data_IF_683705205383
#
_entry.id   IF_683705205383
#
_cell.length_a   1.000
_cell.length_b   1.000
_cell.length_c   1.000
_cell.angle_alpha   90.00
_cell.angle_beta   90.00
_cell.angle_gamma   90.00
#
_symmetry.space_group_name_H-M   'P 1'
#
loop_
_entity.id
_entity.type
_entity.pdbx_description
1 polymer ?
#
# COMPACT_ATOMS: atom_id res chain seq x y z
N UNK A 1 21.51 16.04 30.90
CA UNK A 1 22.88 15.95 29.80
C UNK A 1 22.59 15.00 28.62
N UNK A 2 21.95 13.92 28.31
CA UNK A 2 22.35 13.17 27.38
C UNK A 2 21.45 13.72 25.92
N UNK A 3 20.32 14.57 25.66
CA UNK A 3 20.03 15.38 25.07
C UNK A 3 20.74 16.06 23.72
N UNK A 4 21.40 16.73 24.53
CA UNK A 4 22.41 17.98 23.31
C UNK A 4 23.58 17.16 23.08
N UNK A 5 23.57 15.85 23.46
CA UNK A 5 25.04 14.99 22.92
C UNK A 5 24.24 14.06 21.88
N UNK A 6 23.17 13.99 21.50
CA UNK A 6 22.41 13.20 20.70
C UNK A 6 21.82 13.99 19.01
N UNK A 7 21.95 15.16 19.70
CA UNK A 7 21.62 16.24 18.59
C UNK A 7 22.96 16.73 17.87
N UNK A 8 24.37 16.73 19.01
CA UNK A 8 25.36 17.07 18.08
C UNK A 8 26.06 15.46 17.51
N UNK A 9 25.61 14.58 17.77
CA UNK A 9 25.45 13.27 17.27
C UNK A 9 25.07 13.42 16.12
N UNK A 10 24.10 13.72 15.73
CA UNK A 10 23.04 13.82 14.58
C UNK A 10 23.77 14.48 13.52
N UNK A 11 23.97 16.10 14.22
CA UNK A 11 24.43 17.16 13.02
C UNK A 11 26.00 16.82 12.57
N UNK A 12 26.83 15.96 13.67
CA UNK A 12 28.10 15.34 12.62
C UNK A 12 28.15 14.48 11.71
N UNK A 13 26.95 13.72 11.70
CA UNK A 13 26.72 12.79 10.58
C UNK A 13 25.76 13.57 9.70
N UNK A 14 25.21 14.26 9.67
CA UNK A 14 24.30 15.17 8.61
C UNK A 14 25.17 15.93 8.05
N UNK A 15 26.57 16.21 8.34
CA UNK A 15 27.44 17.16 8.00
C UNK A 15 28.64 16.76 7.39
N UNK A 16 28.32 15.14 7.46
CA UNK A 16 29.36 14.05 6.35
C UNK A 16 29.05 14.14 4.91
N UNK A 17 30.08 14.78 3.97
CA UNK A 17 30.10 14.37 2.42
C UNK A 17 29.66 13.85 1.88
N UNK A 18 28.32 13.70 1.20
CA UNK A 18 27.69 12.53 0.54
C UNK A 18 28.47 12.11 -0.59
N UNK A 19 28.88 11.02 -1.04
CA UNK A 19 29.10 10.28 -1.91
C UNK A 19 28.78 9.97 -3.08
N UNK A 20 27.48 9.47 -3.50
CA UNK A 20 26.71 9.29 -4.45
C UNK A 20 24.84 9.76 -4.18
N UNK A 21 24.64 10.05 -5.37
CA UNK A 21 23.02 11.10 -5.62
C UNK A 21 22.22 10.56 -4.26
N UNK A 22 21.70 9.25 -4.19
CA UNK A 22 21.10 8.63 -3.45
C UNK A 22 21.41 9.07 -2.20
N UNK A 23 22.44 8.95 -1.47
CA UNK A 23 23.07 9.56 -0.23
C UNK A 23 22.97 11.19 -0.38
N UNK A 24 22.58 11.70 -0.97
CA UNK A 24 22.65 12.86 -0.74
C UNK A 24 21.09 13.61 -0.99
N UNK A 25 20.27 12.67 -1.50
CA UNK A 25 18.64 12.99 -1.33
C UNK A 25 18.38 12.19 0.43
N UNK A 26 19.03 11.14 0.55
CA UNK A 26 18.75 10.95 2.13
C UNK A 26 19.38 11.89 2.76
N UNK A 27 20.69 12.68 2.62
CA UNK A 27 20.97 13.20 3.50
C UNK A 27 20.06 15.13 3.59
N UNK A 28 20.14 15.44 2.18
CA UNK A 28 18.65 16.55 2.33
C UNK A 28 17.19 16.27 3.12
N UNK A 29 16.57 15.15 2.96
CA UNK A 29 15.82 14.75 3.25
C UNK A 29 15.76 15.01 4.93
N UNK A 30 16.93 13.98 5.69
CA UNK A 30 17.21 14.00 7.07
C UNK A 30 17.02 15.60 7.30
N UNK A 31 18.20 16.38 6.76
CA UNK A 31 18.30 17.95 7.24
C UNK A 31 16.77 18.36 7.29
N UNK A 32 15.96 18.12 6.69
CA UNK A 32 14.42 18.71 6.59
C UNK A 32 13.96 18.53 7.28
N UNK A 33 13.72 17.14 7.49
CA UNK A 33 12.84 16.23 9.00
C UNK A 33 13.96 16.42 10.18
N UNK A 34 15.21 16.88 10.52
CA UNK A 34 15.41 17.14 11.11
C UNK A 34 15.21 17.76 13.34
N UNK A 35 14.04 18.35 13.02
CA UNK A 35 13.36 18.88 14.22
C UNK A 35 12.47 17.66 14.58
N UNK A 36 12.19 16.51 13.89
CA UNK A 36 11.01 15.64 13.75
C UNK A 36 11.63 14.25 14.34
N UNK A 37 13.25 14.31 13.70
CA UNK A 37 13.61 13.15 14.31
C UNK A 37 14.30 12.57 15.81
N UNK A 38 14.09 14.10 16.52
CA UNK A 38 14.61 13.64 17.95
C UNK A 38 12.94 14.51 18.81
N UNK A 39 11.78 14.03 18.29
CA UNK A 39 10.52 14.80 19.01
C UNK A 39 10.61 13.66 20.09
N UNK A 40 10.45 12.95 20.14
CA UNK A 40 10.62 12.00 21.32
C UNK A 40 11.58 12.18 22.71
N UNK A 41 12.19 13.25 22.58
CA UNK A 41 13.37 14.04 23.52
C UNK A 41 12.39 15.53 24.34
N UNK A 42 11.18 15.87 23.32
CA UNK A 42 10.50 17.11 23.80
C UNK A 42 8.95 16.44 24.58
N UNK A 43 8.58 15.27 23.81
CA UNK A 43 7.61 14.96 24.03
C UNK A 43 7.56 13.14 24.81
N UNK A 44 7.32 13.54 26.12
CA UNK A 44 7.05 12.49 27.10
C UNK A 44 5.87 11.26 26.57
N UNK A 45 4.97 11.84 25.65
CA UNK A 45 3.79 10.91 25.20
C UNK A 45 4.35 9.83 23.85
N UNK A 46 5.26 10.39 23.12
CA UNK A 46 6.33 9.66 22.29
C UNK A 46 6.87 8.79 23.05
N UNK A 47 6.52 7.46 22.48
CA UNK A 47 7.70 6.22 22.63
C UNK A 47 8.90 6.59 21.56
N UNK A 48 10.30 6.30 22.75
CA UNK A 48 11.14 5.97 21.30
C UNK A 48 11.17 4.84 20.35
N UNK A 49 10.35 4.25 20.35
CA UNK A 49 9.83 2.87 19.54
C UNK A 49 10.08 3.51 18.18
N UNK A 50 10.32 2.72 16.89
CA UNK A 50 10.02 2.74 15.94
C UNK A 50 8.56 1.84 15.66
N UNK A 51 8.33 0.86 16.56
CA UNK A 51 7.39 -0.33 16.55
C UNK A 51 5.85 0.33 15.60
N UNK A 52 5.54 1.46 15.96
CA UNK A 52 4.62 1.72 15.38
C UNK A 52 4.46 1.82 13.39
N UNK A 53 5.87 2.22 13.39
CA UNK A 53 5.85 2.58 11.70
C UNK A 53 6.34 1.07 11.31
N UNK A 54 6.89 0.41 11.58
CA UNK A 54 7.36 -0.68 11.31
C UNK A 54 6.27 -1.79 11.46
N UNK A 55 5.18 -1.57 11.93
CA UNK A 55 3.76 -2.18 11.91
C UNK A 55 3.40 -2.09 10.85
N UNK A 56 3.05 -0.72 10.25
CA UNK A 56 2.45 0.36 9.08
C UNK A 56 3.07 -0.69 7.99
N UNK A 57 4.26 -0.89 7.68
CA UNK A 57 4.93 -0.93 6.59
C UNK A 57 5.06 -2.40 6.80
N UNK A 58 4.60 -3.72 7.54
CA UNK A 58 4.91 -4.97 6.99
C UNK A 58 4.22 -5.64 6.09
N UNK A 59 2.67 -5.10 6.35
CA UNK A 59 1.91 -5.21 4.95
C UNK A 59 2.01 -5.00 4.03
N UNK A 60 2.69 -4.04 3.61
CA UNK A 60 3.44 -3.76 2.29
C UNK A 60 4.49 -4.50 2.12
N UNK A 61 5.47 -5.00 2.99
CA UNK A 61 6.73 -5.69 2.69
C UNK A 61 6.21 -7.38 2.25
N UNK A 62 5.08 -8.06 3.68
CA UNK A 62 4.87 -9.38 3.15
C UNK A 62 4.12 -9.34 1.74
N UNK A 63 3.45 -8.47 1.23
CA UNK A 63 2.81 -8.33 0.01
C UNK A 63 3.37 -8.30 -0.80
N UNK A 64 4.60 -7.72 -1.17
CA UNK A 64 5.67 -7.98 -1.67
C UNK A 64 6.55 -9.08 -1.94
N UNK A 65 6.42 -10.15 -1.19
CA UNK A 65 7.19 -11.26 -0.93
C UNK A 65 6.65 -12.37 -1.38
N UNK A 66 5.04 -12.25 -0.78
CA UNK A 66 3.93 -13.07 -1.31
C UNK A 66 3.27 -13.05 -2.71
N UNK A 67 3.23 -12.08 -2.77
CA UNK A 67 2.13 -11.32 -3.97
C UNK A 67 2.80 -10.91 -5.34
N UNK A 68 2.99 -11.83 -6.19
CA UNK A 68 3.64 -11.19 -7.53
C UNK A 68 3.08 -10.28 -8.52
N UNK A 69 2.23 -9.42 -7.71
CA UNK A 69 1.76 -8.28 -8.35
C UNK A 69 2.55 -7.27 -7.99
N UNK A 70 4.04 -7.26 -7.69
CA UNK A 70 5.10 -6.02 -8.05
C UNK A 70 6.18 -6.45 -8.93
N UNK A 71 5.78 -7.60 -9.84
CA UNK A 71 6.87 -8.07 -10.81
C UNK A 71 6.67 -7.03 -11.92
N UNK A 72 5.81 -6.29 -12.08
CA UNK A 72 6.14 -5.56 -13.19
C UNK A 72 5.81 -3.25 -12.47
N UNK A 73 6.26 -2.81 -13.37
CA UNK A 73 5.90 -1.56 -12.87
C UNK A 73 4.56 -1.21 -12.46
N UNK A 74 3.64 -1.26 -13.68
CA UNK A 74 2.04 -1.10 -13.57
C UNK A 74 1.43 -1.68 -12.34
N UNK A 75 2.23 -3.29 -11.98
CA UNK A 75 1.44 -3.62 -10.74
C UNK A 75 2.03 -2.79 -9.30
N UNK A 76 3.08 -2.39 -9.45
CA UNK A 76 3.64 -1.65 -8.06
C UNK A 76 3.15 -0.52 -8.25
N UNK A 77 2.80 0.48 -8.72
CA UNK A 77 2.06 1.40 -8.94
C UNK A 77 0.60 1.61 -8.56
N UNK A 78 0.03 0.16 -9.12
CA UNK A 78 -1.57 0.22 -8.92
C UNK A 78 -1.79 -0.37 -7.34
N UNK A 79 -0.81 -1.13 -7.33
CA UNK A 79 -0.26 -1.57 -5.60
C UNK A 79 -0.23 -0.50 -4.70
N UNK A 80 0.23 0.42 -5.38
CA UNK A 80 1.17 1.60 -3.78
C UNK A 80 -0.05 2.41 -4.00
N UNK A 81 -1.10 2.83 -5.18
CA UNK A 81 -2.28 3.87 -5.10
C UNK A 81 -3.91 3.26 -4.06
N UNK A 82 -3.39 1.79 -4.37
CA UNK A 82 -4.53 0.68 -3.44
C UNK A 82 -4.30 0.97 -2.09
N UNK A 83 -2.70 0.35 -1.43
CA UNK A 83 -2.13 0.53 -0.24
C UNK A 83 -2.49 2.16 0.78
N UNK A 84 -1.91 3.24 -0.59
CA UNK A 84 -2.00 4.40 0.16
C UNK A 84 -3.58 4.98 0.57
N UNK A 85 -4.95 4.37 -0.38
CA UNK A 85 -6.01 4.54 -0.08
C UNK A 85 -6.70 3.72 1.08
N UNK A 86 -6.09 2.75 0.99
CA UNK A 86 -6.60 1.76 2.07
C UNK A 86 -5.96 1.83 2.99
N UNK A 87 -4.83 2.36 3.42
CA UNK A 87 -4.24 2.81 4.48
C UNK A 87 -4.90 3.87 5.19
N UNK A 88 -5.04 5.09 4.32
CA UNK A 88 -5.35 6.86 4.58
C UNK A 88 -6.72 6.12 5.49
N UNK A 89 -7.77 5.23 4.47
CA UNK A 89 -9.29 5.17 4.96
C UNK A 89 -9.13 4.43 6.47
N UNK A 90 -8.51 3.58 6.54
CA UNK A 90 -8.35 2.99 7.90
C UNK A 90 -7.85 3.90 8.96
N UNK A 91 -6.53 4.70 8.61
CA UNK A 91 -5.78 5.71 9.96
C UNK A 91 -7.19 6.69 10.22
N UNK A 92 -8.58 7.08 8.99
CA UNK A 92 -9.49 8.13 9.25
C UNK A 92 -10.86 7.55 9.56
N UNK A 93 -10.85 6.30 10.32
CA UNK A 93 -12.12 5.19 11.04
C UNK A 93 -12.63 5.23 9.64
N UNK A 94 -12.52 5.06 8.27
CA UNK A 94 -13.42 4.48 6.99
C UNK A 94 -13.38 3.11 6.61
N UNK A 95 -14.74 2.54 6.19
CA UNK A 95 -13.92 1.09 5.45
C UNK A 95 -13.88 1.17 4.21
N UNK A 96 -12.71 0.04 4.16
CA UNK A 96 -12.62 0.31 2.80
C UNK A 96 -13.66 0.21 1.69
N UNK A 97 -14.75 -0.41 2.04
CA UNK A 97 -16.06 0.08 1.01
C UNK A 97 -16.55 0.91 0.88
N UNK A 98 -16.24 1.97 1.44
CA UNK A 98 -17.37 3.36 1.51
C UNK A 98 -15.58 4.17 0.60
N UNK A 99 -14.84 3.86 0.82
CA UNK A 99 -13.65 4.53 -0.04
C UNK A 99 -13.32 3.69 -1.29
N UNK A 100 -13.85 2.51 -1.27
CA UNK A 100 -13.45 1.63 -3.06
C UNK A 100 -14.41 2.32 -3.51
N UNK A 101 -15.65 3.11 -3.40
CA UNK A 101 -16.64 3.52 -4.45
C UNK A 101 -15.91 3.58 -5.76
N UNK A 102 -16.13 3.24 -7.04
CA UNK A 102 -15.31 3.69 -7.89
C UNK A 102 -15.65 5.36 -8.86
N UNK A 103 -14.20 5.76 -9.22
CA UNK A 103 -14.07 5.78 -10.70
C UNK A 103 -12.50 6.02 -11.02
N UNK A 104 -12.00 4.72 -10.96
CA UNK A 104 -11.37 4.74 -11.39
C UNK A 104 -11.24 4.85 -12.85
N UNK A 105 -10.94 6.25 -13.82
CA UNK A 105 -11.54 5.87 -15.36
C UNK A 105 -10.24 5.19 -16.28
N UNK A 106 -10.63 3.87 -16.33
CA UNK A 106 -9.80 3.44 -17.58
C UNK A 106 -10.20 3.88 -19.12
N UNK A 107 -9.26 3.54 -19.41
CA UNK A 107 -9.90 4.14 -21.10
C UNK A 107 -10.76 3.46 -21.62
N UNK A 108 -12.00 3.57 -22.18
CA UNK A 108 -12.74 2.94 -22.85
C UNK A 108 -12.13 1.47 -23.78
N UNK A 109 -10.86 1.29 -24.54
CA UNK A 109 -10.38 0.53 -25.17
C UNK A 109 -10.04 -0.65 -24.27
N UNK A 110 -9.89 -0.55 -22.70
CA UNK A 110 -9.81 -1.82 -22.22
C UNK A 110 -11.04 -2.53 -21.63
N UNK A 111 -12.15 -2.44 -21.85
CA UNK A 111 -13.64 -2.92 -22.38
C UNK A 111 -13.65 -3.96 -22.93
N UNK A 112 -13.38 -3.92 -23.94
CA UNK A 112 -13.69 -5.32 -25.03
C UNK A 112 -13.80 -6.24 -24.93
N UNK A 113 -12.85 -6.99 -24.11
CA UNK A 113 -11.91 -8.24 -23.97
C UNK A 113 -12.46 -9.26 -23.04
N UNK A 114 -13.68 -8.74 -22.06
CA UNK A 114 -14.32 -10.29 -21.36
C UNK A 114 -15.88 -10.28 -20.93
N UNK A 115 -16.74 -10.14 -21.93
CA UNK A 115 -17.94 -10.86 -21.60
C UNK A 115 -18.19 -12.33 -22.80
N UNK A 116 -17.81 -13.40 -22.65
CA UNK A 116 -18.57 -14.46 -23.68
C UNK A 116 -19.61 -14.35 -23.77
N UNK A 117 -20.29 -14.43 -24.99
CA UNK A 117 -21.83 -14.41 -25.18
C UNK A 117 -22.63 -15.56 -24.45
N UNK A 118 -23.71 -15.31 -23.56
CA UNK A 118 -24.63 -16.02 -22.55
C UNK A 118 -24.93 -17.61 -24.10
N UNK A 119 -24.34 -18.96 -23.30
CA UNK A 119 -25.17 -20.01 -23.89
C UNK A 119 -26.17 -19.88 -24.41
N UNK A 120 -26.89 -20.03 -25.23
CA UNK A 120 -28.36 -20.58 -25.62
C UNK A 120 -29.40 -20.74 -25.04
N UNK A 121 -30.18 -20.60 -24.49
CA UNK A 121 -31.18 -21.15 -23.87
C UNK A 121 -31.55 -22.59 -23.99
N UNK A 122 -31.01 -23.99 -23.12
CA UNK A 122 -30.91 -24.80 -23.48
C UNK A 122 -33.13 -25.19 -23.26
N UNK A 123 -34.11 -25.52 -23.98
CA UNK A 123 -35.67 -25.68 -23.66
C UNK A 123 -35.55 -27.37 -23.69
N UNK A 124 -35.42 -27.50 -21.66
CA UNK A 124 -35.63 -28.81 -21.03
C UNK A 124 -37.18 -29.34 -21.25
N UNK A 125 -37.73 -30.18 -22.47
CA UNK A 125 -38.57 -30.53 -22.24
C UNK A 125 -38.93 -31.51 -21.09
N UNK A 126 -39.89 -31.21 -19.94
CA UNK A 126 -40.00 -31.83 -18.85
C UNK A 126 -40.55 -32.91 -20.11
N UNK A 127 -40.20 -34.48 -19.93
CA UNK A 127 -40.78 -35.51 -20.63
C UNK A 127 -41.29 -36.09 -19.56
N UNK A 128 -42.58 -36.53 -19.44
CA UNK A 128 -43.13 -37.32 -18.38
C UNK A 128 -43.35 -38.64 -18.76
N UNK A 129 -43.03 -39.04 -17.14
CA UNK A 129 -42.82 -40.45 -17.16
C UNK A 129 -43.86 -41.22 -17.38
N UNK A 130 -44.22 -41.99 -18.32
CA UNK A 130 -45.57 -42.87 -18.46
C UNK A 130 -44.64 -44.10 -19.28
N UNK A 131 -44.78 -45.41 -19.10
CA UNK A 131 -44.48 -46.07 -19.67
C UNK A 131 -43.12 -47.10 -19.46
N UNK A 132 -43.11 -47.71 -18.54
CA UNK A 132 -42.20 -48.87 -17.95
C UNK A 132 -42.89 -50.24 -17.63
N UNK A 133 -42.70 -51.13 -18.39
CA UNK A 133 -42.80 -52.19 -18.36
C UNK A 133 -42.60 -53.38 -19.44
N UNK A 134 -42.61 -54.86 -19.83
CA UNK A 134 -41.24 -54.70 -19.66
C UNK A 134 -40.76 -55.44 -21.62
#
# INVERSE_FOLDING_TARGET
MARGRLERRLDRLLRRRPRHDAQRRLADHLIRHRPELLWFLYELDLEATNWRAEQAIRPAVVNRKVFGGNRTPAGTDARGVLARRCTTGKQRGRHARDDLSPRPRLPPSMYSARSPPPPPRAVWAVRSNSDISP
#
